data_IF_455873013353
#
_entry.id   IF_455873013353
#
_cell.length_a   1.000
_cell.length_b   1.000
_cell.length_c   1.000
_cell.angle_alpha   90.00
_cell.angle_beta   90.00
_cell.angle_gamma   90.00
#
_symmetry.space_group_name_H-M   'P 1'
#
loop_
_entity.id
_entity.type
_entity.pdbx_description
1 polymer ?
#
# COMPACT_ATOMS: atom_id res chain seq x y z
N UNK A 1 7.81 8.37 18.95
CA UNK A 1 7.53 9.13 17.78
C UNK A 1 5.78 9.75 17.85
N UNK A 2 5.37 10.72 17.40
CA UNK A 2 4.54 11.65 17.77
C UNK A 2 3.56 11.30 16.22
N UNK A 3 1.86 11.70 16.47
CA UNK A 3 1.07 10.94 15.48
C UNK A 3 1.46 11.78 13.95
N UNK A 4 1.28 12.59 13.89
CA UNK A 4 1.54 13.65 12.95
C UNK A 4 2.93 13.22 12.26
N UNK A 5 4.20 12.63 12.99
CA UNK A 5 4.97 11.92 12.24
C UNK A 5 4.66 10.85 12.05
N UNK A 6 4.05 10.22 12.47
CA UNK A 6 3.91 8.35 12.26
C UNK A 6 2.68 8.76 10.72
N UNK A 7 1.88 9.66 10.83
CA UNK A 7 1.07 9.97 9.80
C UNK A 7 1.48 10.42 8.46
N UNK A 8 2.94 11.13 8.36
CA UNK A 8 3.51 11.66 7.87
C UNK A 8 4.23 11.04 6.65
N UNK A 9 5.03 9.87 7.62
CA UNK A 9 5.94 8.68 7.70
C UNK A 9 4.83 7.53 6.88
N UNK A 10 3.38 7.36 7.21
CA UNK A 10 2.77 6.56 6.22
C UNK A 10 2.13 6.76 4.72
N UNK A 11 2.01 8.21 4.45
CA UNK A 11 1.80 9.03 3.62
C UNK A 11 2.91 8.83 2.81
N UNK A 12 3.68 9.20 3.24
CA UNK A 12 5.24 9.06 1.97
C UNK A 12 5.36 8.17 1.60
N UNK A 13 5.14 6.58 2.76
CA UNK A 13 5.48 5.02 2.17
C UNK A 13 4.19 5.12 1.02
N UNK A 14 3.29 5.00 1.40
CA UNK A 14 1.67 5.23 0.68
C UNK A 14 2.33 5.45 -0.86
N UNK A 15 2.75 6.96 -0.86
CA UNK A 15 3.29 7.66 -1.88
C UNK A 15 4.07 6.94 -2.81
N UNK A 16 5.31 6.67 -1.97
CA UNK A 16 6.71 5.75 -2.51
C UNK A 16 5.89 4.80 -2.97
N UNK A 17 4.97 3.31 -2.68
CA UNK A 17 5.03 2.17 -3.37
C UNK A 17 3.88 3.10 -4.62
N UNK A 18 2.92 4.10 -4.64
CA UNK A 18 2.49 4.28 -5.62
C UNK A 18 3.10 4.25 -7.14
N UNK A 19 4.41 4.92 -6.36
CA UNK A 19 5.65 5.23 -7.88
C UNK A 19 5.92 3.92 -8.69
N UNK A 20 5.55 2.74 -7.34
CA UNK A 20 6.34 1.75 -8.05
C UNK A 20 4.93 1.17 -9.69
N UNK A 21 4.32 1.55 -9.62
CA UNK A 21 2.91 1.53 -10.76
C UNK A 21 3.76 2.41 -12.00
N UNK A 22 4.01 1.76 -13.36
CA UNK A 22 4.03 2.63 -14.70
C UNK A 22 3.03 3.35 -14.54
N UNK A 23 3.31 4.37 -14.96
CA UNK A 23 2.78 6.11 -15.06
C UNK A 23 2.00 5.86 -16.20
N UNK A 24 1.98 5.40 -17.49
CA UNK A 24 2.15 5.06 -18.65
C UNK A 24 0.27 3.96 -18.04
N UNK A 25 0.07 3.13 -17.25
CA UNK A 25 -0.65 2.95 -16.94
C UNK A 25 -2.01 3.23 -15.44
N UNK A 26 -1.41 4.43 -15.02
CA UNK A 26 -2.31 5.17 -14.16
C UNK A 26 -3.41 6.20 -15.13
N UNK A 27 -4.63 6.27 -14.61
CA UNK A 27 -5.07 7.31 -14.81
C UNK A 27 -5.54 8.14 -14.41
N UNK A 28 -5.93 7.73 -12.54
CA UNK A 28 -6.27 8.42 -11.70
C UNK A 28 -5.23 8.06 -10.59
N UNK A 29 -4.31 9.14 -9.63
CA UNK A 29 -4.04 8.99 -8.24
C UNK A 29 -5.05 9.43 -6.98
N UNK A 30 -5.82 9.02 -6.84
CA UNK A 30 -6.16 9.78 -5.23
C UNK A 30 -5.60 9.27 -3.61
N UNK A 31 -4.71 9.83 -2.78
CA UNK A 31 -4.52 10.18 -1.52
C UNK A 31 -5.31 10.50 -0.60
N UNK A 32 -6.16 9.86 -0.16
CA UNK A 32 -6.72 10.37 1.64
C UNK A 32 -6.30 10.87 2.38
N UNK A 33 -5.50 12.42 1.94
CA UNK A 33 -5.12 12.94 3.12
C UNK A 33 -5.82 13.21 4.36
N UNK A 34 -7.03 12.91 4.77
CA UNK A 34 -7.77 13.30 5.77
C UNK A 34 -8.32 11.70 6.03
N UNK A 35 -8.37 11.44 6.98
CA UNK A 35 -9.02 10.28 7.44
C UNK A 35 -8.96 10.00 9.56
N UNK A 36 -10.23 9.18 9.79
CA UNK A 36 -10.24 9.06 11.29
C UNK A 36 -9.21 8.20 11.49
N UNK A 37 -8.44 8.45 12.82
CA UNK A 37 -7.34 7.31 13.31
C UNK A 37 -8.37 6.80 14.10
N UNK A 38 -8.22 5.27 13.61
CA UNK A 38 -8.51 4.18 14.45
C UNK A 38 -7.59 3.43 15.74
N UNK A 39 -8.48 3.83 16.56
CA UNK A 39 -7.94 2.99 18.14
C UNK A 39 -7.57 1.72 18.01
N UNK A 40 -5.92 1.07 18.11
CA UNK A 40 -5.87 0.26 18.17
C UNK A 40 -5.56 -0.46 19.70
N UNK A 41 -5.42 -1.34 20.24
CA UNK A 41 -4.83 -1.53 21.96
C UNK A 41 -3.76 -0.55 22.54
N UNK A 42 -3.70 -0.68 23.65
CA UNK A 42 -2.65 -0.23 24.61
C UNK A 42 -1.46 1.30 23.58
N UNK A 43 -2.59 2.18 23.52
CA UNK A 43 -2.56 3.65 22.88
C UNK A 43 -1.73 3.42 21.89
N UNK A 44 -1.64 2.61 21.32
CA UNK A 44 -1.63 2.53 19.50
C UNK A 44 -2.93 3.41 18.42
N UNK A 45 -2.34 3.80 17.87
CA UNK A 45 -3.24 4.55 16.38
C UNK A 45 -2.84 3.70 14.67
N UNK A 46 -3.91 3.64 14.92
CA UNK A 46 -4.09 2.74 12.61
C UNK A 46 -4.17 4.61 12.29
N UNK A 47 -3.35 4.27 10.99
CA UNK A 47 -3.93 5.34 9.83
C UNK A 47 -4.49 4.94 9.10
N UNK A 48 -6.29 5.08 8.44
CA UNK A 48 -6.72 4.26 7.84
C UNK A 48 -7.05 5.08 6.23
N UNK A 49 -5.98 5.96 5.90
CA UNK A 49 -5.51 6.24 4.89
C UNK A 49 -5.12 5.34 3.51
N UNK A 50 -5.80 5.90 2.18
CA UNK A 50 -5.36 5.05 1.29
C UNK A 50 -5.12 5.85 0.15
N UNK A 51 -3.70 5.33 -1.27
CA UNK A 51 -4.01 5.76 -1.68
C UNK A 51 -4.34 4.76 -2.77
N UNK A 52 -5.33 5.47 -3.78
CA UNK A 52 -6.02 4.59 -5.02
C UNK A 52 -5.41 4.78 -6.00
N UNK A 53 -5.21 3.95 -7.00
CA UNK A 53 -4.65 4.06 -8.42
C UNK A 53 -5.83 3.56 -9.25
N UNK A 54 -6.23 4.27 -10.59
CA UNK A 54 -6.89 3.88 -11.16
C UNK A 54 -6.35 3.59 -12.30
N UNK A 55 -6.78 2.25 -12.89
CA UNK A 55 -5.65 1.77 -14.43
C UNK A 55 -6.38 2.65 -15.56
N UNK A 56 -5.47 2.93 -16.41
CA UNK A 56 -6.13 3.07 -17.67
C UNK A 56 -6.98 2.13 -18.72
N UNK A 57 -6.15 1.10 -18.70
CA UNK A 57 -6.67 -0.39 -19.21
C UNK A 57 -6.37 -1.47 -18.31
N UNK A 58 -6.18 -2.44 -19.18
CA UNK A 58 -5.98 -4.19 -18.54
C UNK A 58 -4.39 -3.76 -18.23
N UNK A 59 -4.02 -4.22 -16.76
CA UNK A 59 -2.63 -4.56 -16.40
C UNK A 59 -2.30 -5.56 -15.89
N UNK A 60 -0.95 -5.74 -15.99
CA UNK A 60 -0.51 -7.31 -15.37
C UNK A 60 -0.21 -7.31 -14.13
N UNK A 61 -1.29 -7.41 -13.58
CA UNK A 61 -1.82 -6.59 -12.01
C UNK A 61 -0.52 -8.16 -11.15
N UNK A 62 -0.17 -9.05 -11.14
CA UNK A 62 0.91 -10.23 -10.69
C UNK A 62 2.29 -9.58 -10.89
N UNK A 63 2.52 -8.79 -12.23
CA UNK A 63 4.04 -7.89 -11.87
C UNK A 63 4.27 -6.74 -11.41
N UNK A 64 3.10 -6.04 -11.44
CA UNK A 64 2.90 -4.66 -10.89
C UNK A 64 2.88 -5.23 -9.08
N UNK A 65 2.58 -6.26 -8.51
CA UNK A 65 2.58 -6.84 -7.15
C UNK A 65 3.77 -7.28 -7.04
N UNK A 66 4.31 -7.89 -7.48
CA UNK A 66 5.63 -8.69 -7.57
C UNK A 66 6.91 -7.66 -7.54
N UNK A 67 6.62 -6.38 -8.11
CA UNK A 67 7.25 -5.03 -8.27
C UNK A 67 7.11 -4.68 -7.27
N UNK A 68 5.75 -4.51 -6.46
CA UNK A 68 5.47 -3.68 -5.04
C UNK A 68 6.93 -5.01 -4.03
N UNK A 69 6.64 -5.88 -3.72
CA UNK A 69 7.04 -6.91 -2.95
C UNK A 69 8.42 -6.71 -3.28
N UNK A 70 9.13 -7.42 -4.47
CA UNK A 70 10.75 -6.73 -4.93
C UNK A 70 11.19 -5.63 -4.29
N UNK A 71 10.59 -4.28 -4.25
CA UNK A 71 11.26 -2.96 -3.88
C UNK A 71 11.39 -2.99 -2.57
N UNK A 72 9.92 -3.30 -1.91
CA UNK A 72 9.88 -3.51 -0.41
C UNK A 72 10.87 -4.40 0.54
N UNK A 73 10.95 -5.76 -0.05
CA UNK A 73 12.07 -6.89 0.80
C UNK A 73 13.10 -6.70 0.84
N UNK A 74 13.66 -5.37 -0.05
CA UNK A 74 15.46 -4.86 0.49
C UNK A 74 15.13 -3.45 1.16
N UNK A 75 14.50 -2.93 1.49
CA UNK A 75 13.82 -2.47 2.81
C UNK A 75 14.37 -2.47 4.39
N UNK A 76 15.44 -2.32 4.84
CA UNK A 76 15.64 -2.61 5.99
C UNK A 76 14.71 -2.79 7.30
N UNK A 77 14.45 -4.34 7.86
CA UNK A 77 13.16 -3.81 9.15
C UNK A 77 11.74 -4.75 8.39
N UNK A 78 11.86 -4.75 6.81
CA UNK A 78 10.84 -4.77 6.35
C UNK A 78 10.82 -6.39 6.23
N UNK A 79 9.49 -7.17 6.52
CA UNK A 79 9.01 -8.22 6.21
C UNK A 79 8.08 -8.02 4.91
N UNK A 80 8.13 -9.06 4.22
CA UNK A 80 7.37 -8.87 3.08
C UNK A 80 6.44 -10.20 3.13
N UNK A 81 4.98 -10.29 3.22
CA UNK A 81 4.04 -12.06 2.71
C UNK A 81 3.49 -11.63 1.76
N UNK A 82 3.59 -12.52 0.32
CA UNK A 82 3.00 -12.53 -0.70
C UNK A 82 2.01 -13.23 -0.63
N UNK A 83 0.36 -13.20 -0.68
CA UNK A 83 -0.37 -14.15 -0.73
C UNK A 83 -0.74 -14.41 -1.62
N UNK A 84 -0.58 -16.23 -1.77
CA UNK A 84 -1.20 -16.61 -3.36
C UNK A 84 -2.45 -16.19 -3.19
N UNK A 85 -3.12 -15.36 -3.82
CA UNK A 85 -4.13 -14.54 -4.24
C UNK A 85 -4.90 -15.52 -5.27
N UNK A 86 -5.44 -16.83 -5.00
CA UNK A 86 -6.44 -17.13 -6.47
C UNK A 86 -7.56 -16.55 -6.71
N UNK A 87 -7.03 -15.84 -7.66
CA UNK A 87 -7.96 -15.12 -8.73
C UNK A 87 -7.55 -13.73 -9.54
N UNK A 88 -8.28 -13.26 -9.48
CA UNK A 88 -8.06 -11.32 -10.22
C UNK A 88 -7.81 -10.73 -8.85
N UNK A 89 -7.66 -10.73 -7.97
CA UNK A 89 -7.26 -9.76 -6.95
C UNK A 89 -5.82 -10.15 -6.06
N UNK A 90 -4.55 -9.31 -7.05
CA UNK A 90 -2.91 -9.84 -6.91
C UNK A 90 -3.38 -8.39 -5.81
N UNK A 91 -1.42 -9.50 -4.42
CA UNK A 91 -1.78 -8.33 -3.20
C UNK A 91 -0.26 -9.01 -2.86
N UNK A 92 0.01 -7.69 -1.65
CA UNK A 92 0.85 -8.08 -1.19
C UNK A 92 0.57 -7.43 0.59
N UNK A 93 0.88 -8.17 1.11
CA UNK A 93 1.42 -7.48 2.66
C UNK A 93 2.86 -7.22 2.95
N UNK A 94 2.80 -6.20 3.55
CA UNK A 94 4.41 -5.68 4.25
C UNK A 94 4.19 -4.78 5.38
N UNK A 95 5.11 -5.87 6.27
CA UNK A 95 5.33 -5.24 8.32
C UNK A 95 6.67 -4.84 8.26
N UNK A 96 6.13 -3.56 8.85
CA UNK A 96 7.45 -2.95 8.90
C UNK A 96 7.87 -2.97 10.59
N UNK A 97 9.66 -3.62 11.11
CA UNK A 97 9.69 -3.85 12.66
C UNK A 97 8.82 -3.16 13.72
N UNK A 98 9.08 -1.59 12.83
CA UNK A 98 8.69 -0.34 13.96
C UNK A 98 7.10 -0.22 14.11
N UNK A 99 6.33 -1.60 13.99
CA UNK A 99 5.26 -1.91 13.72
C UNK A 99 3.80 -1.41 12.66
N UNK A 100 4.76 -0.89 11.70
CA UNK A 100 3.92 -0.63 10.72
C UNK A 100 3.50 -1.62 9.73
N UNK A 101 2.00 -1.44 9.24
CA UNK A 101 1.55 -2.80 8.60
C UNK A 101 1.40 -1.86 7.07
N UNK A 102 1.26 -2.34 6.31
CA UNK A 102 0.67 -1.94 4.79
C UNK A 102 0.31 -2.77 3.87
N UNK A 103 -0.69 -2.71 2.80
CA UNK A 103 -0.81 -3.80 2.14
C UNK A 103 -1.39 -3.17 0.31
N UNK A 104 -0.72 -3.64 -0.33
CA UNK A 104 -0.71 -3.10 -1.63
C UNK A 104 -2.23 -4.20 -2.51
N UNK A 105 -2.96 -3.81 -3.05
CA UNK A 105 -3.90 -4.70 -3.39
C UNK A 105 -4.55 -4.23 -5.43
N UNK A 106 -4.41 -5.09 -5.74
CA UNK A 106 -4.92 -4.65 -7.23
C UNK A 106 -6.27 -5.52 -7.17
N UNK A 107 -7.56 -5.11 -7.24
CA UNK A 107 -8.98 -5.83 -7.61
C UNK A 107 -9.54 -5.20 -8.79
N UNK A 108 -10.52 -5.85 -9.50
CA UNK A 108 -11.37 -5.28 -10.02
C UNK A 108 -12.41 -4.78 -9.69
N UNK A 109 -12.47 -3.66 -10.19
CA UNK A 109 -13.64 -3.10 -9.21
C UNK A 109 -15.21 -3.11 -9.15
N UNK A 110 -15.74 -3.77 -10.32
CA UNK A 110 -16.75 -3.97 -11.04
C UNK A 110 -17.44 -3.49 -11.38
N UNK A 111 -17.63 -3.37 -12.64
CA UNK A 111 -19.16 -2.31 -13.70
C UNK A 111 -20.22 -3.06 -13.43
#
# INVERSE_FOLDING_TARGET
MDLQTAKGIAMAMEDETALLVPPEDVADQTQMKSSFLLGCTDETYQWSGRTILTFSGEVDTQGIVDRIAAAWKVKEGVTVEEDDTTGDDAQVDMRVATGGFYNAAIWNSGT
#
